data_IF_217138752665
#
_entry.id   IF_217138752665
#
_cell.length_a   1.000
_cell.length_b   1.000
_cell.length_c   1.000
_cell.angle_alpha   90.00
_cell.angle_beta   90.00
_cell.angle_gamma   90.00
#
_symmetry.space_group_name_H-M   'P 1'
#
loop_
_entity.id
_entity.type
_entity.pdbx_description
1 polymer ?
#
# COMPACT_ATOMS: atom_id res chain seq x y z
N UNK A 1 59.66 -35.39 24.98
CA UNK A 1 59.02 -34.15 25.30
C UNK A 1 58.02 -33.23 23.99
N UNK A 2 57.07 -33.43 23.95
CA UNK A 2 56.27 -32.78 22.55
C UNK A 2 55.44 -31.69 23.37
N UNK A 3 55.91 -30.65 22.89
CA UNK A 3 55.23 -29.51 23.31
C UNK A 3 53.66 -29.30 22.45
N UNK A 4 52.59 -29.19 22.85
CA UNK A 4 51.31 -29.52 22.61
C UNK A 4 51.17 -27.91 22.36
N UNK A 5 50.79 -27.19 21.08
CA UNK A 5 50.70 -25.93 20.55
C UNK A 5 49.62 -26.05 21.09
N UNK A 6 48.62 -25.06 21.56
CA UNK A 6 46.75 -24.88 21.43
C UNK A 6 47.05 -23.47 20.71
N UNK A 7 46.28 -23.64 19.58
CA UNK A 7 45.40 -22.39 18.93
C UNK A 7 44.07 -22.34 19.59
N UNK A 8 44.53 -21.07 20.18
CA UNK A 8 43.22 -20.47 20.57
C UNK A 8 42.99 -19.36 19.44
N UNK A 9 41.68 -20.28 18.48
CA UNK A 9 40.79 -19.00 18.39
C UNK A 9 40.04 -18.01 18.52
N UNK A 10 40.84 -17.32 18.32
CA UNK A 10 39.72 -15.88 18.28
C UNK A 10 38.97 -15.80 17.54
N UNK A 11 37.73 -15.84 17.63
CA UNK A 11 36.59 -15.51 17.16
C UNK A 11 35.99 -13.86 17.57
N UNK A 12 36.70 -13.24 16.55
CA UNK A 12 36.44 -11.85 16.45
C UNK A 12 34.45 -11.86 15.99
N UNK A 13 33.89 -11.78 17.00
CA UNK A 13 32.41 -11.44 16.92
C UNK A 13 32.29 -10.20 16.46
N UNK A 14 32.64 -9.08 15.52
CA UNK A 14 32.02 -8.30 15.07
C UNK A 14 30.40 -7.84 15.15
N UNK A 15 30.50 -7.57 16.56
CA UNK A 15 28.92 -6.90 17.32
C UNK A 15 28.91 -5.30 16.71
N UNK A 16 28.46 -5.23 15.36
CA UNK A 16 27.75 -3.70 14.98
C UNK A 16 26.83 -3.97 16.29
N UNK A 17 27.34 -3.45 17.51
CA UNK A 17 26.10 -2.53 18.38
C UNK A 17 26.20 -0.95 17.51
N UNK A 18 24.99 -0.60 17.04
CA UNK A 18 24.69 0.60 16.77
C UNK A 18 24.77 1.30 18.07
N UNK A 19 25.79 1.81 18.37
CA UNK A 19 25.68 2.76 19.21
C UNK A 19 24.68 3.72 18.77
N UNK A 20 23.70 4.14 19.06
CA UNK A 20 23.33 5.21 19.23
C UNK A 20 23.45 6.06 20.08
N UNK A 21 24.08 7.52 19.80
CA UNK A 21 24.49 8.09 20.75
C UNK A 21 23.28 8.89 20.69
N UNK A 22 22.71 8.55 22.16
CA UNK A 22 21.29 9.19 22.47
C UNK A 22 22.13 10.93 22.99
N UNK A 23 22.19 11.37 21.59
CA UNK A 23 21.72 12.83 21.66
C UNK A 23 20.47 13.01 22.21
N UNK A 24 20.19 13.90 23.01
CA UNK A 24 19.02 14.12 23.86
C UNK A 24 18.41 14.86 22.67
N UNK A 25 17.33 14.15 21.49
CA UNK A 25 17.16 14.57 20.82
C UNK A 25 15.81 15.15 21.59
N UNK A 26 15.50 16.61 21.25
CA UNK A 26 14.60 17.80 21.84
C UNK A 26 13.08 16.65 21.18
N UNK A 27 11.96 16.69 21.78
CA UNK A 27 11.07 15.97 21.20
C UNK A 27 10.35 16.98 20.12
N UNK A 28 10.55 16.53 18.90
CA UNK A 28 9.81 16.86 17.45
C UNK A 28 8.22 17.80 18.35
N UNK A 29 8.53 19.14 18.26
CA UNK A 29 7.16 19.84 17.85
C UNK A 29 6.39 19.97 16.62
N UNK A 30 5.12 19.82 16.51
CA UNK A 30 4.78 20.07 15.29
C UNK A 30 3.12 20.70 15.75
N UNK A 31 2.78 21.63 14.73
CA UNK A 31 0.83 21.43 15.07
C UNK A 31 0.31 21.37 13.96
N UNK A 32 -0.34 20.61 14.11
CA UNK A 32 -1.49 19.38 13.46
C UNK A 32 -2.78 20.47 12.76
N UNK A 33 -2.98 19.67 12.05
CA UNK A 33 -3.91 20.24 11.08
C UNK A 33 -4.81 21.34 11.36
N UNK A 34 -5.32 20.88 13.15
CA UNK A 34 -6.51 22.19 13.73
C UNK A 34 -5.73 23.04 14.48
N UNK A 35 -3.80 23.33 14.23
CA UNK A 35 -3.74 24.04 15.38
C UNK A 35 -2.95 23.77 16.33
N UNK A 36 -3.12 22.53 16.70
CA UNK A 36 -2.44 21.66 18.33
C UNK A 36 -0.88 21.88 17.94
N UNK A 37 -0.48 22.35 18.89
CA UNK A 37 1.50 21.62 19.23
C UNK A 37 0.85 20.35 19.40
N UNK A 38 1.66 19.59 18.64
CA UNK A 38 1.76 17.57 19.01
C UNK A 38 3.23 17.21 19.16
N UNK A 39 3.51 17.17 20.75
CA UNK A 39 5.01 16.65 20.75
C UNK A 39 4.88 14.93 20.66
N UNK A 40 5.91 14.57 20.26
CA UNK A 40 6.44 13.25 19.54
C UNK A 40 7.43 12.76 20.99
N UNK A 41 7.52 11.50 21.31
CA UNK A 41 8.74 10.81 22.56
C UNK A 41 9.34 10.14 21.14
N UNK A 42 10.45 10.88 20.85
CA UNK A 42 11.55 10.42 19.24
C UNK A 42 12.00 8.98 19.37
N UNK A 43 11.51 8.85 20.56
CA UNK A 43 11.70 7.03 20.15
C UNK A 43 10.87 5.75 19.08
N UNK A 44 10.24 6.15 19.03
CA UNK A 44 9.24 5.10 18.51
C UNK A 44 7.70 5.65 17.81
N UNK A 45 7.61 6.73 17.82
CA UNK A 45 6.15 7.56 17.40
C UNK A 45 6.23 8.56 16.24
N UNK A 46 5.35 8.59 15.17
CA UNK A 46 5.01 9.47 14.58
C UNK A 46 3.52 9.94 14.16
N UNK A 47 2.89 10.46 14.00
CA UNK A 47 1.87 11.26 14.05
C UNK A 47 1.45 11.43 12.68
N UNK A 48 0.41 10.91 12.20
CA UNK A 48 -1.01 11.24 10.94
C UNK A 48 -1.96 12.02 11.30
N UNK A 49 -1.74 13.50 10.50
CA UNK A 49 -2.73 14.41 10.31
C UNK A 49 -3.90 13.63 9.53
N UNK A 50 -3.94 12.66 8.64
CA UNK A 50 -5.03 12.15 8.20
C UNK A 50 -5.20 10.19 8.26
N UNK A 51 -6.63 10.34 8.05
CA UNK A 51 -6.23 8.90 7.94
C UNK A 51 -6.16 7.87 6.74
N UNK A 52 -5.15 7.03 6.88
CA UNK A 52 -4.36 6.52 5.87
C UNK A 52 -5.41 5.24 6.04
N UNK A 53 -6.17 4.70 4.89
CA UNK A 53 -6.74 3.62 4.50
C UNK A 53 -6.29 2.42 4.12
N UNK A 54 -6.58 1.33 4.82
CA UNK A 54 -5.91 0.35 3.87
C UNK A 54 -6.74 -0.97 4.65
N UNK A 55 -8.05 -0.41 5.46
CA UNK A 55 -9.11 -1.96 5.91
C UNK A 55 -9.80 -2.27 4.97
N UNK A 56 -10.84 -2.78 4.74
CA UNK A 56 -11.87 -3.56 4.32
C UNK A 56 -11.60 -3.42 2.67
N UNK A 57 -10.74 -3.68 2.94
CA UNK A 57 -10.49 -4.40 1.26
C UNK A 57 -10.07 -3.38 0.28
N UNK A 58 -9.74 -2.02 0.88
CA UNK A 58 -10.07 -0.48 0.25
C UNK A 58 -8.70 -0.64 -1.00
N UNK A 59 -7.41 -1.39 -0.22
CA UNK A 59 -6.45 -0.91 -1.24
C UNK A 59 -6.78 -2.35 -2.17
N UNK A 60 -7.42 -3.10 -2.21
CA UNK A 60 -7.57 -4.71 -3.48
C UNK A 60 -8.69 -3.78 -4.62
N UNK A 61 -9.26 -2.86 -4.42
CA UNK A 61 -10.07 -2.29 -5.12
C UNK A 61 -9.72 -0.91 -6.23
N UNK A 62 -8.83 -0.47 -6.10
CA UNK A 62 -8.74 0.70 -5.76
C UNK A 62 -7.31 1.79 -4.94
N UNK A 63 -6.40 2.86 -5.36
CA UNK A 63 -5.74 3.10 -5.13
C UNK A 63 -6.28 3.74 -3.76
N UNK A 64 -5.25 3.78 -2.52
CA UNK A 64 -5.98 4.19 -1.52
C UNK A 64 -4.42 5.01 -1.01
N UNK A 65 -4.43 5.98 0.18
CA UNK A 65 -3.10 6.75 0.20
C UNK A 65 -2.47 6.32 1.20
N UNK A 66 -2.56 4.92 1.88
CA UNK A 66 -2.02 4.07 2.60
C UNK A 66 -0.67 3.18 1.39
N UNK A 67 -1.58 3.10 0.88
CA UNK A 67 -1.09 2.18 -0.61
C UNK A 67 0.17 3.46 -1.03
N UNK A 68 -0.58 4.48 -1.07
CA UNK A 68 0.62 5.45 -2.01
C UNK A 68 2.01 5.86 -0.71
N UNK A 69 1.57 6.05 0.81
CA UNK A 69 2.74 6.26 1.37
C UNK A 69 3.53 4.40 1.50
N UNK A 70 3.33 3.55 1.06
CA UNK A 70 3.85 2.18 1.24
C UNK A 70 4.68 2.02 0.40
N UNK A 71 4.32 2.27 -0.78
CA UNK A 71 5.03 2.63 -2.04
C UNK A 71 6.00 3.49 -2.43
N UNK A 72 5.49 4.72 -1.86
CA UNK A 72 7.02 5.75 -1.56
C UNK A 72 7.88 5.42 -1.02
N UNK A 73 7.50 4.46 0.44
CA UNK A 73 8.89 4.27 1.12
C UNK A 73 9.54 3.34 0.21
N UNK A 74 8.98 2.49 -0.30
CA UNK A 74 9.60 1.48 -1.13
C UNK A 74 10.63 1.85 -2.43
N UNK A 75 9.78 2.96 -3.20
CA UNK A 75 10.41 3.72 -3.83
C UNK A 75 11.73 4.30 -3.46
N UNK A 76 11.23 4.97 -2.47
CA UNK A 76 12.38 6.52 -2.11
C UNK A 76 13.73 5.34 -1.26
N UNK A 77 13.48 4.29 -0.49
CA UNK A 77 14.07 3.18 -0.09
C UNK A 77 15.34 2.88 -1.20
N UNK A 78 15.22 2.45 -2.22
CA UNK A 78 15.91 2.28 -3.52
C UNK A 78 16.70 3.70 -4.27
N UNK A 79 15.91 4.44 -4.41
CA UNK A 79 15.94 5.73 -5.17
C UNK A 79 17.82 6.90 -3.99
N UNK A 80 17.29 6.54 -2.91
CA UNK A 80 17.97 7.00 -2.02
C UNK A 80 18.96 6.28 -1.91
N UNK A 81 19.38 5.22 -2.85
CA UNK A 81 20.76 4.10 -2.31
C UNK A 81 20.60 3.40 -1.23
N UNK A 82 19.74 3.90 0.12
CA UNK A 82 20.01 2.83 1.04
C UNK A 82 19.62 1.66 1.28
N UNK A 83 18.74 0.96 0.23
CA UNK A 83 19.06 -0.53 -0.20
C UNK A 83 19.78 -1.44 -0.62
N UNK A 84 20.96 -0.43 -0.77
CA UNK A 84 22.33 -1.18 -1.17
C UNK A 84 23.47 -1.51 0.16
N UNK A 85 22.71 -1.23 0.88
CA UNK A 85 22.99 -2.13 2.40
C UNK A 85 22.58 -3.21 2.60
N UNK A 86 21.82 -3.35 2.26
CA UNK A 86 20.53 -4.73 2.26
C UNK A 86 20.97 -6.52 1.63
N UNK A 87 21.59 -5.68 0.22
CA UNK A 87 21.80 -7.02 -0.29
C UNK A 87 22.21 -7.88 0.64
N UNK A 88 22.12 -9.07 0.42
CA UNK A 88 23.42 -10.20 0.94
C UNK A 88 24.62 -10.23 0.60
N UNK A 89 25.39 -11.25 1.26
CA UNK A 89 26.48 -11.87 0.93
C UNK A 89 26.64 -12.31 -0.31
N UNK A 90 25.55 -12.96 -0.59
CA UNK A 90 25.68 -13.74 -1.81
C UNK A 90 25.65 -13.46 -3.40
N UNK A 91 24.54 -12.19 -2.87
CA UNK A 91 24.21 -10.71 -3.86
C UNK A 91 25.15 -10.31 -4.56
N UNK A 92 26.20 -9.70 -3.10
CA UNK A 92 27.21 -9.22 -3.21
C UNK A 92 28.38 -9.78 -3.56
N UNK A 93 28.58 -11.05 -3.20
CA UNK A 93 29.55 -11.89 -4.13
C UNK A 93 29.15 -12.29 -5.76
N UNK A 94 28.07 -12.02 -6.23
CA UNK A 94 27.50 -12.24 -7.59
C UNK A 94 27.42 -10.40 -8.44
N UNK A 95 28.15 -9.57 -7.59
CA UNK A 95 28.03 -8.30 -7.75
C UNK A 95 27.00 -7.35 -7.63
N UNK A 96 26.15 -7.86 -6.98
CA UNK A 96 24.80 -7.02 -6.89
C UNK A 96 24.73 -6.22 -5.75
N UNK A 97 25.61 -4.86 -5.80
CA UNK A 97 25.93 -4.08 -4.83
C UNK A 97 24.95 -2.98 -4.70
N UNK A 98 23.84 -2.97 -6.03
CA UNK A 98 23.19 -1.65 -6.01
C UNK A 98 21.54 -1.74 -6.60
N UNK A 99 20.86 -0.39 -6.79
CA UNK A 99 19.92 -1.07 -8.28
C UNK A 99 20.91 -0.67 -8.88
N UNK A 100 20.77 -1.29 -10.58
CA UNK A 100 21.10 -0.54 -11.37
C UNK A 100 20.18 -0.43 -12.84
N UNK A 101 20.06 0.45 -12.41
CA UNK A 101 19.34 1.48 -13.52
C UNK A 101 19.06 3.03 -12.65
N UNK A 102 18.83 3.65 -13.30
CA UNK A 102 18.50 5.31 -13.24
C UNK A 102 17.49 5.31 -11.99
N UNK A 103 17.19 6.26 -11.44
CA UNK A 103 15.92 6.38 -10.81
C UNK A 103 14.64 6.89 -11.05
N UNK A 104 14.64 7.50 -12.62
CA UNK A 104 13.98 7.10 -13.64
C UNK A 104 13.05 6.08 -14.19
N UNK A 105 13.76 4.74 -13.87
CA UNK A 105 14.01 3.37 -13.81
C UNK A 105 13.11 2.79 -12.83
N UNK A 106 13.09 3.95 -11.66
CA UNK A 106 12.93 2.75 -10.69
C UNK A 106 11.08 2.62 -10.17
N UNK A 107 10.69 1.76 -10.14
CA UNK A 107 8.64 1.98 -9.79
C UNK A 107 8.61 0.77 -8.55
N UNK A 108 8.17 1.22 -7.35
CA UNK A 108 7.34 0.67 -6.68
C UNK A 108 6.16 0.22 -6.66
N UNK A 109 5.55 -1.53 -6.16
CA UNK A 109 4.77 -2.06 -6.40
C UNK A 109 4.34 -2.77 -5.10
N UNK A 110 2.67 -2.64 -4.93
CA UNK A 110 2.58 -3.41 -3.85
C UNK A 110 1.23 -3.49 -3.66
N UNK A 111 0.70 -5.34 -3.31
CA UNK A 111 -0.61 -5.89 -3.55
C UNK A 111 -1.24 -5.53 -2.30
N UNK A 112 -2.41 -4.78 -2.71
CA UNK A 112 -3.21 -4.17 -1.73
C UNK A 112 -3.64 -5.31 -0.56
N UNK A 113 -3.87 -6.39 -1.10
CA UNK A 113 -3.55 -7.60 0.05
C UNK A 113 -2.97 -7.43 1.08
N UNK A 114 -2.01 -6.98 1.02
CA UNK A 114 -1.10 -7.05 2.35
C UNK A 114 -0.96 -5.60 2.82
N UNK A 115 -2.26 -4.94 2.67
CA UNK A 115 -2.86 -3.76 3.50
C UNK A 115 -4.21 -4.02 4.20
N UNK A 116 -3.68 -4.11 5.22
CA UNK A 116 -4.50 -4.74 6.24
C UNK A 116 -5.55 -3.79 7.34
N UNK A 117 -5.16 -2.70 7.94
CA UNK A 117 -5.36 -2.00 8.74
C UNK A 117 -5.55 -0.58 8.01
N UNK A 118 -6.28 0.51 8.59
CA UNK A 118 -5.95 1.51 8.79
C UNK A 118 -5.52 2.14 9.95
N UNK A 119 -4.43 3.33 9.63
CA UNK A 119 -3.68 4.07 10.48
C UNK A 119 -4.67 5.45 10.77
N UNK A 120 -4.98 5.83 11.57
CA UNK A 120 -6.16 6.39 12.07
C UNK A 120 -5.52 8.20 12.47
N UNK A 121 -6.14 9.07 12.82
CA UNK A 121 -5.27 10.40 12.87
C UNK A 121 -5.11 10.76 14.12
N UNK A 122 -4.23 11.26 14.63
CA UNK A 122 -3.12 10.87 15.95
C UNK A 122 -1.53 9.98 15.86
N UNK A 123 -1.12 9.51 17.33
CA UNK A 123 -0.43 8.44 17.13
C UNK A 123 -0.41 7.77 17.01
N UNK A 124 0.56 6.56 15.89
CA UNK A 124 0.96 5.56 15.42
C UNK A 124 2.50 5.47 15.72
N UNK A 125 2.94 3.95 16.03
CA UNK A 125 3.83 3.40 15.66
C UNK A 125 4.45 1.84 15.41
N UNK A 126 5.11 1.21 15.89
CA UNK A 126 5.10 -0.17 15.11
C UNK A 126 4.10 -1.16 15.55
N UNK A 127 3.22 -1.03 16.50
CA UNK A 127 2.23 -1.94 16.99
C UNK A 127 0.92 -1.28 15.53
N UNK A 128 0.96 -0.11 15.38
CA UNK A 128 -0.20 0.44 13.60
C UNK A 128 0.40 -0.60 12.51
N UNK A 129 1.93 -0.18 12.29
CA UNK A 129 2.24 -0.97 10.74
C UNK A 129 2.38 -2.34 11.05
N UNK A 130 2.69 -3.00 12.36
CA UNK A 130 2.30 -4.48 12.21
C UNK A 130 1.00 -4.93 12.47
N UNK A 131 -0.01 -4.16 12.56
CA UNK A 131 -1.60 -4.13 12.11
C UNK A 131 -1.40 -4.08 10.30
N UNK A 132 -1.30 -3.09 9.68
CA UNK A 132 -0.93 -3.13 8.94
C UNK A 132 -0.58 -4.03 8.19
N UNK A 133 0.72 -4.09 8.25
CA UNK A 133 1.46 -5.53 7.59
C UNK A 133 1.82 -6.31 8.42
N UNK A 134 0.66 -7.52 8.69
CA UNK A 134 1.74 -8.67 10.04
C UNK A 134 2.49 -9.44 9.78
N UNK A 135 3.19 -9.78 8.30
CA UNK A 135 4.27 -10.59 7.80
C UNK A 135 5.38 -9.93 8.11
N UNK A 136 6.35 -10.41 7.72
CA UNK A 136 7.58 -10.09 8.29
C UNK A 136 8.42 -10.30 6.56
N UNK A 137 7.66 -9.34 5.90
CA UNK A 137 8.07 -9.47 4.06
C UNK A 137 9.73 -8.51 4.03
N UNK A 138 10.14 -9.14 3.56
CA UNK A 138 11.62 -8.71 2.58
C UNK A 138 10.70 -7.77 1.40
N UNK A 139 12.13 -6.81 1.38
CA UNK A 139 12.11 -5.83 0.12
C UNK A 139 13.04 -6.86 -0.82
N UNK A 140 12.10 -6.81 -1.95
CA UNK A 140 13.14 -7.32 -3.27
C UNK A 140 12.72 -6.23 -4.17
N UNK A 141 14.20 -7.02 -5.29
CA UNK A 141 14.33 -6.04 -6.31
C UNK A 141 14.06 -6.68 -7.68
N UNK A 142 13.00 -6.47 -8.67
CA UNK A 142 13.01 -7.28 -9.93
C UNK A 142 13.12 -6.51 -11.14
N UNK A 143 13.94 -6.87 -12.04
CA UNK A 143 14.42 -6.41 -13.18
C UNK A 143 13.36 -7.09 -14.09
N UNK A 144 12.68 -6.22 -14.96
CA UNK A 144 11.87 -6.50 -15.73
C UNK A 144 11.79 -5.55 -16.91
N UNK A 145 11.33 -5.77 -18.02
CA UNK A 145 10.95 -5.37 -19.26
C UNK A 145 10.00 -4.45 -19.32
N UNK A 146 9.54 -3.34 -19.68
CA UNK A 146 8.22 -2.89 -19.86
C UNK A 146 6.70 -3.55 -20.02
N UNK A 147 7.35 -4.44 -21.00
CA UNK A 147 6.31 -5.34 -21.45
C UNK A 147 5.30 -6.46 -20.30
N UNK A 148 6.59 -6.90 -19.88
CA UNK A 148 6.43 -8.12 -18.70
C UNK A 148 5.85 -7.15 -17.51
N UNK A 149 6.57 -5.59 -17.15
CA UNK A 149 5.82 -4.55 -16.30
C UNK A 149 4.17 -4.56 -16.70
N UNK A 150 4.10 -4.78 -17.88
CA UNK A 150 2.72 -4.16 -18.08
C UNK A 150 1.46 -5.56 -18.26
N UNK A 151 2.32 -6.28 -18.03
CA UNK A 151 1.54 -7.83 -18.25
C UNK A 151 1.17 -8.36 -16.77
N UNK A 152 2.38 -7.84 -15.82
CA UNK A 152 2.16 -8.19 -14.32
C UNK A 152 0.78 -7.03 -13.51
N UNK A 153 0.86 -6.33 -14.00
CA UNK A 153 -0.21 -4.84 -13.59
C UNK A 153 -1.74 -5.50 -14.18
N UNK A 154 -1.46 -6.00 -15.79
CA UNK A 154 -3.00 -6.87 -16.13
C UNK A 154 -3.47 -8.26 -15.53
N UNK A 155 -2.48 -9.23 -15.19
CA UNK A 155 -2.97 -9.72 -14.31
C UNK A 155 -3.14 -9.87 -13.00
N UNK A 156 -2.08 -8.74 -12.25
CA UNK A 156 -2.92 -8.15 -10.97
C UNK A 156 -4.21 -7.25 -10.83
N UNK A 157 -4.75 -7.25 -12.11
CA UNK A 157 -6.32 -6.35 -11.90
C UNK A 157 -6.86 -7.56 -12.39
N UNK A 158 -6.82 -8.71 -12.36
CA UNK A 158 -7.62 -10.24 -13.21
C UNK A 158 -9.52 -9.79 -12.14
N UNK A 159 -9.02 -9.38 -11.22
CA UNK A 159 -10.25 -9.78 -10.22
C UNK A 159 -11.07 -8.48 -10.41
N UNK A 160 -11.29 -7.51 -11.42
CA UNK A 160 -11.65 -6.27 -11.60
C UNK A 160 -12.84 -6.70 -12.30
N UNK A 161 -13.77 -6.31 -12.99
CA UNK A 161 -14.65 -5.41 -11.90
C UNK A 161 -15.11 -6.25 -10.57
N UNK A 162 -14.93 -5.69 -9.64
CA UNK A 162 -15.64 -6.48 -8.55
C UNK A 162 -16.88 -7.46 -8.53
N UNK A 163 -17.25 -8.31 -8.87
CA UNK A 163 -18.73 -9.20 -8.82
C UNK A 163 -18.37 -9.44 -7.92
N UNK A 164 -18.64 -10.80 -7.35
CA UNK A 164 -18.75 -12.11 -6.88
C UNK A 164 -17.37 -12.68 -6.55
N UNK A 165 -16.31 -11.81 -7.03
CA UNK A 165 -14.84 -12.11 -6.47
C UNK A 165 -14.29 -12.55 -5.05
N UNK A 166 -14.05 -13.70 -4.65
CA UNK A 166 -13.28 -13.95 -3.40
C UNK A 166 -12.42 -12.46 -3.30
N UNK A 167 -12.17 -12.35 -1.72
CA UNK A 167 -11.48 -11.58 -1.20
C UNK A 167 -9.93 -11.82 -1.41
N UNK A 168 -9.76 -13.06 -1.56
CA UNK A 168 -8.66 -13.68 -2.25
C UNK A 168 -8.12 -13.04 -3.53
N UNK A 169 -8.95 -13.51 -4.23
CA UNK A 169 -8.85 -12.95 -6.55
C UNK A 169 -8.40 -11.72 -5.86
N UNK A 170 -9.11 -10.44 -5.53
CA UNK A 170 -8.42 -9.29 -5.40
C UNK A 170 -7.49 -8.80 -4.68
N UNK A 171 -6.63 -10.02 -3.99
CA UNK A 171 -5.42 -9.49 -3.12
C UNK A 171 -4.11 -9.19 -3.68
N UNK A 172 -4.17 -9.29 -5.03
CA UNK A 172 -3.22 -8.90 -6.41
C UNK A 172 -3.12 -7.59 -6.78
N UNK A 173 -3.97 -7.06 -6.95
CA UNK A 173 -4.18 -5.60 -7.03
C UNK A 173 -3.11 -4.75 -6.84
N UNK A 174 -2.54 -3.93 -7.96
CA UNK A 174 -0.93 -3.15 -7.24
C UNK A 174 -1.35 -1.87 -7.19
N UNK A 175 -0.99 -1.11 -5.90
CA UNK A 175 -0.69 -0.01 -5.39
C UNK A 175 0.91 0.03 -6.03
N UNK A 176 0.80 1.36 -6.57
CA UNK A 176 1.99 2.04 -7.00
C UNK A 176 2.97 3.71 -6.88
N UNK A 177 3.78 3.32 -7.09
CA UNK A 177 5.20 4.65 -6.94
C UNK A 177 5.83 4.38 -8.08
N UNK A 178 6.21 5.71 -8.93
CA UNK A 178 7.02 6.12 -9.62
C UNK A 178 6.13 5.62 -11.19
N UNK A 179 5.45 5.07 -11.08
CA UNK A 179 4.27 4.74 -11.90
C UNK A 179 2.54 5.10 -12.09
N UNK A 180 1.92 5.51 -13.40
CA UNK A 180 0.63 6.23 -13.08
C UNK A 180 0.11 4.91 -14.56
N UNK A 181 -1.32 4.33 -13.41
CA UNK A 181 -1.63 3.32 -15.14
C UNK A 181 -3.08 3.22 -14.78
N UNK A 182 -3.81 3.03 -15.58
CA UNK A 182 -5.07 2.92 -15.60
C UNK A 182 -5.57 1.69 -15.69
N UNK A 183 -6.80 0.86 -15.73
CA UNK A 183 -7.35 -0.30 -16.16
C UNK A 183 -9.03 -0.02 -16.49
N UNK A 184 -9.57 -0.56 -17.40
CA UNK A 184 -10.62 -0.35 -18.37
C UNK A 184 -11.42 -2.15 -17.19
N UNK A 185 -12.10 -1.91 -16.58
CA UNK A 185 -12.47 -2.87 -15.84
C UNK A 185 -13.82 -3.08 -16.29
N UNK A 186 -14.21 -2.65 -17.44
CA UNK A 186 -15.56 -2.62 -18.47
C UNK A 186 -15.31 -3.84 -19.11
N UNK A 187 -13.56 -4.21 -19.66
CA UNK A 187 -13.35 -5.38 -20.69
C UNK A 187 -13.26 -6.37 -19.79
N UNK A 188 -13.35 -7.60 -20.43
CA UNK A 188 -13.11 -8.94 -19.48
C UNK A 188 -11.16 -9.08 -19.29
N UNK A 189 -11.33 -9.52 -18.75
CA UNK A 189 -10.08 -10.16 -18.19
C UNK A 189 -9.45 -11.57 -19.37
N UNK A 190 -9.04 -11.25 -20.23
CA UNK A 190 -8.56 -12.55 -21.03
C UNK A 190 -7.94 -13.97 -20.06
N UNK A 191 -8.40 -14.62 -20.20
CA UNK A 191 -7.74 -15.85 -18.99
C UNK A 191 -6.76 -16.68 -20.04
N UNK A 192 -5.63 -16.93 -19.57
CA UNK A 192 -4.84 -18.13 -20.15
C UNK A 192 -4.96 -19.13 -19.64
N UNK A 193 -3.79 -19.49 -19.12
CA UNK A 193 -3.44 -20.71 -18.41
C UNK A 193 -3.46 -20.75 -16.85
N UNK A 194 -4.26 -21.59 -16.59
CA UNK A 194 -4.37 -21.27 -14.58
C UNK A 194 -3.29 -21.02 -14.16
N UNK A 195 -3.21 -20.23 -13.24
CA UNK A 195 -1.93 -20.18 -12.20
C UNK A 195 -2.53 -20.41 -10.79
N UNK A 196 -1.97 -21.33 -10.06
CA UNK A 196 -2.50 -21.43 -8.68
C UNK A 196 -3.93 -21.71 -8.67
N UNK A 197 -4.86 -21.36 -7.33
CA UNK A 197 -6.68 -21.65 -7.24
C UNK A 197 -7.55 -21.04 -7.61
N UNK A 198 -6.84 -19.59 -7.75
CA UNK A 198 -7.55 -18.21 -8.32
C UNK A 198 -7.24 -17.37 -9.21
N UNK A 199 -6.06 -17.61 -9.93
CA UNK A 199 -5.05 -16.68 -10.32
C UNK A 199 -5.34 -17.46 -12.19
N UNK A 200 -5.22 -16.57 -13.05
CA UNK A 200 -5.01 -17.04 -14.24
C UNK A 200 -3.83 -16.82 -14.73
N UNK A 201 -3.08 -16.63 -15.67
CA UNK A 201 -2.28 -16.31 -16.49
C UNK A 201 -2.49 -14.88 -17.60
N UNK A 202 -2.37 -14.08 -18.13
CA UNK A 202 -2.85 -13.09 -19.14
C UNK A 202 -2.80 -13.96 -20.78
N UNK A 203 -3.64 -13.93 -21.52
CA UNK A 203 -3.36 -14.46 -22.37
C UNK A 203 -3.21 -13.53 -23.93
N UNK A 204 -3.89 -12.01 -23.11
CA UNK A 204 -3.18 -10.72 -23.52
C UNK A 204 -3.43 -9.75 -22.68
N UNK A 205 -2.88 -8.86 -23.20
CA UNK A 205 -2.71 -7.46 -22.24
C UNK A 205 -3.96 -6.59 -22.96
N UNK A 206 -4.93 -5.86 -22.65
CA UNK A 206 -6.10 -5.27 -23.28
C UNK A 206 -6.15 -4.57 -22.31
N UNK A 207 -6.35 -4.37 -20.85
CA UNK A 207 -7.08 -3.27 -20.06
C UNK A 207 -6.03 -2.70 -19.42
N UNK A 208 -4.91 -3.24 -18.82
CA UNK A 208 -4.15 -1.94 -18.81
C UNK A 208 -3.38 -1.18 -19.20
N UNK A 209 -3.45 0.23 -19.16
CA UNK A 209 -2.41 1.11 -19.89
C UNK A 209 -2.01 1.77 -19.54
N UNK A 210 -0.09 1.77 -18.68
CA UNK A 210 0.91 2.74 -18.19
C UNK A 210 0.76 3.94 -18.83
N UNK A 211 1.11 4.94 -18.04
CA UNK A 211 0.79 6.13 -19.19
C UNK A 211 1.47 6.83 -18.46
N UNK A 212 2.25 6.91 -17.49
CA UNK A 212 3.79 7.44 -17.43
C UNK A 212 4.66 6.83 -16.03
N UNK A 213 5.72 6.85 -16.00
CA UNK A 213 6.65 6.56 -15.56
C UNK A 213 7.63 7.28 -15.01
N UNK A 214 7.27 7.40 -13.75
CA UNK A 214 8.41 9.02 -13.01
C UNK A 214 8.30 10.66 -14.09
N UNK A 215 7.35 10.69 -14.51
CA UNK A 215 7.12 11.82 -15.27
C UNK A 215 7.74 11.46 -17.09
N UNK A 216 7.63 10.65 -17.41
CA UNK A 216 8.53 9.95 -18.89
C UNK A 216 7.07 9.27 -19.46
N UNK A 217 7.42 8.98 -20.75
CA UNK A 217 6.25 8.51 -21.53
C UNK A 217 6.99 6.92 -21.15
N UNK A 218 5.97 5.96 -21.00
CA UNK A 218 6.50 4.54 -20.73
C UNK A 218 7.05 3.77 -21.74
N UNK A 219 7.83 2.86 -22.04
CA UNK A 219 8.37 2.41 -22.80
C UNK A 219 8.57 0.99 -22.40
N UNK A 220 8.40 -0.33 -23.39
CA UNK A 220 7.65 -1.28 -23.20
C UNK A 220 9.09 -2.02 -23.47
N UNK A 221 10.29 -1.19 -23.98
CA UNK A 221 11.73 -2.06 -24.35
C UNK A 221 12.40 -1.94 -23.20
N UNK A 222 12.17 -0.79 -22.09
CA UNK A 222 13.20 -0.35 -21.10
C UNK A 222 13.00 -1.25 -19.74
N UNK A 223 13.93 -1.68 -19.55
CA UNK A 223 13.89 -2.16 -18.20
C UNK A 223 13.77 -1.62 -16.82
N UNK A 224 12.92 -1.88 -16.43
CA UNK A 224 12.79 -1.40 -14.63
C UNK A 224 12.94 -1.93 -13.32
N UNK A 225 13.99 -1.60 -12.68
CA UNK A 225 13.70 -1.94 -11.16
C UNK A 225 12.42 -1.81 -10.56
N UNK A 226 11.49 -2.97 -10.19
CA UNK A 226 10.65 -2.67 -9.82
C UNK A 226 10.53 -3.30 -8.46
N UNK A 227 10.34 -2.44 -7.77
CA UNK A 227 10.60 -2.54 -5.78
C UNK A 227 9.81 -3.07 -4.98
N UNK A 228 9.20 -4.26 -4.49
CA UNK A 228 8.29 -5.11 -4.28
C UNK A 228 9.06 -5.67 -2.77
N UNK A 229 8.27 -6.59 -2.93
CA UNK A 229 8.49 -7.81 -1.70
C UNK A 229 8.43 -9.37 -2.39
N UNK A 230 9.21 -10.19 -0.96
CA UNK A 230 9.90 -11.62 -1.24
C UNK A 230 8.39 -12.34 -1.92
N UNK A 231 7.15 -12.11 -1.61
CA UNK A 231 6.02 -13.03 -2.00
C UNK A 231 6.35 -12.65 -3.52
N UNK A 232 5.78 -11.53 -3.71
CA UNK A 232 5.32 -11.14 -5.48
C UNK A 232 6.51 -11.54 -6.41
N UNK A 233 8.28 -11.59 -5.70
CA UNK A 233 9.14 -12.51 -6.07
C UNK A 233 9.27 -14.03 -6.46
N UNK A 234 8.53 -14.63 -4.99
CA UNK A 234 8.24 -15.93 -5.30
C UNK A 234 7.51 -16.57 -6.37
N UNK A 235 6.23 -15.29 -6.60
CA UNK A 235 5.10 -15.51 -7.61
C UNK A 235 4.23 -15.76 -6.61
N UNK A 236 3.75 -15.62 -5.32
CA UNK A 236 2.39 -16.01 -4.67
C UNK A 236 1.49 -14.67 -5.77
N UNK A 237 -0.05 -15.51 -5.32
CA UNK A 237 -1.39 -14.70 -5.66
C UNK A 237 -1.07 -14.75 -7.77
N UNK A 238 -1.18 -13.70 -8.67
CA UNK A 238 -1.11 -13.86 -9.56
C UNK A 238 0.67 -13.02 -10.33
N UNK A 239 1.03 -13.18 -8.98
CA UNK A 239 2.81 -12.91 -9.33
C UNK A 239 3.56 -13.96 -10.04
N UNK A 240 3.11 -14.52 -11.16
CA UNK A 240 3.68 -15.27 -11.99
C UNK A 240 4.75 -14.80 -12.87
N UNK A 241 4.38 -13.01 -13.68
CA UNK A 241 5.27 -12.58 -14.07
C UNK A 241 6.27 -12.24 -13.54
N UNK A 242 6.29 -11.16 -12.18
CA UNK A 242 7.54 -10.85 -11.27
C UNK A 242 8.54 -12.43 -11.11
N UNK A 243 7.85 -13.65 -10.70
CA UNK A 243 8.92 -14.61 -10.45
C UNK A 243 9.71 -14.92 -11.89
N UNK A 244 8.84 -14.70 -12.87
CA UNK A 244 9.47 -15.52 -14.42
C UNK A 244 10.77 -14.44 -14.84
N UNK A 245 10.40 -13.00 -14.73
CA UNK A 245 11.75 -11.86 -13.81
C UNK A 245 12.53 -12.17 -13.47
N UNK A 246 11.86 -12.49 -12.41
CA UNK A 246 13.43 -12.71 -11.25
C UNK A 246 14.17 -13.78 -11.18
N UNK A 247 13.23 -15.01 -12.32
CA UNK A 247 14.48 -15.96 -12.40
C UNK A 247 15.15 -15.73 -13.94
N UNK A 248 14.43 -15.15 -14.38
CA UNK A 248 15.33 -14.73 -15.71
C UNK A 248 16.79 -13.77 -15.78
N UNK A 249 16.71 -12.93 -14.51
CA UNK A 249 17.98 -12.27 -13.97
C UNK A 249 18.47 -12.40 -12.92
N UNK A 250 19.44 -12.68 -13.10
CA UNK A 250 20.06 -12.91 -11.82
C UNK A 250 20.46 -11.39 -10.93
N UNK A 251 20.33 -10.51 -11.53
CA UNK A 251 20.54 -9.09 -10.37
C UNK A 251 19.54 -8.74 -9.76
N UNK A 252 18.42 -9.52 -10.13
CA UNK A 252 16.88 -10.05 -9.18
C UNK A 252 17.22 -10.27 -7.56
N UNK A 253 17.36 -10.06 -6.74
CA UNK A 253 17.49 -10.26 -5.29
C UNK A 253 16.17 -10.16 -3.95
N UNK A 254 16.13 -10.99 -3.47
CA UNK A 254 15.48 -10.32 -2.15
C UNK A 254 16.30 -10.10 -1.09
N UNK A 255 16.43 -8.83 -0.83
CA UNK A 255 16.99 -7.99 0.53
C UNK A 255 16.88 -8.54 1.87
N UNK A 256 17.99 -8.36 2.58
CA UNK A 256 17.93 -8.21 4.09
C UNK A 256 16.87 -7.39 5.39
N UNK A 257 16.46 -6.45 4.08
CA UNK A 257 15.53 -5.13 4.73
C UNK A 257 14.25 -6.00 4.56
N UNK A 258 13.33 -5.59 6.27
CA UNK A 258 11.84 -5.92 6.60
C UNK A 258 11.36 -4.71 5.56
N UNK A 259 10.40 -4.71 5.31
CA UNK A 259 9.30 -3.93 4.33
C UNK A 259 8.54 -2.56 5.80
N UNK A 260 8.21 -3.51 6.76
CA UNK A 260 8.02 -2.27 8.15
C UNK A 260 8.91 -1.32 8.55
N UNK A 261 9.95 -1.99 8.82
CA UNK A 261 11.64 -1.19 9.16
C UNK A 261 11.54 -0.26 8.04
N UNK A 262 11.22 -0.52 6.78
CA UNK A 262 11.77 0.51 5.96
C UNK A 262 10.50 1.78 5.35
N UNK A 263 9.37 1.38 5.80
CA UNK A 263 8.22 2.23 5.99
C UNK A 263 8.99 3.40 7.06
N UNK A 264 8.65 2.34 8.09
CA UNK A 264 9.33 3.68 9.30
C UNK A 264 10.49 4.42 9.26
N UNK A 265 11.67 4.27 8.29
CA UNK A 265 12.76 4.75 8.54
C UNK A 265 12.29 5.97 7.10
N UNK A 266 11.95 5.68 6.26
CA UNK A 266 10.64 6.80 5.40
C UNK A 266 10.00 7.71 6.19
N UNK A 267 9.20 7.37 6.73
CA UNK A 267 8.19 8.15 7.60
C UNK A 267 9.20 9.37 8.76
N UNK A 268 10.18 8.26 9.25
CA UNK A 268 11.33 9.02 10.19
C UNK A 268 12.25 10.25 9.36
N UNK A 269 12.61 9.61 8.38
CA UNK A 269 14.32 9.72 7.91
C UNK A 269 13.74 11.19 7.18
N UNK A 270 12.60 10.68 6.17
CA UNK A 270 11.91 11.80 5.18
C UNK A 270 10.68 12.47 5.37
N UNK A 271 9.86 11.98 6.30
CA UNK A 271 8.85 12.65 6.75
C UNK A 271 9.05 13.30 7.64
N UNK A 272 9.90 13.51 8.55
CA UNK A 272 10.17 13.42 9.67
C UNK A 272 9.44 13.00 11.31
N UNK A 273 8.66 11.67 10.82
CA UNK A 273 7.68 11.39 12.18
C UNK A 273 6.70 11.98 11.25
N UNK A 274 6.10 12.61 10.83
CA UNK A 274 4.80 13.24 10.16
C UNK A 274 4.17 12.70 9.36
N UNK A 275 2.50 12.53 8.98
CA UNK A 275 2.43 11.62 7.66
C UNK A 275 1.53 12.85 7.67
N UNK A 276 1.63 14.00 6.77
CA UNK A 276 0.45 14.94 6.65
C UNK A 276 -0.30 14.84 5.16
N UNK A 277 -0.66 16.31 4.60
CA UNK A 277 -1.64 16.47 3.41
C UNK A 277 -1.39 15.84 2.54
N UNK A 278 0.02 15.81 2.14
CA UNK A 278 0.18 14.92 0.81
C UNK A 278 -0.25 13.58 0.73
N UNK A 279 -1.04 12.99 1.46
CA UNK A 279 -1.55 11.43 1.70
C UNK A 279 -2.95 11.91 2.39
N UNK A 280 -3.91 13.07 2.33
CA UNK A 280 -5.12 13.08 2.56
C UNK A 280 -5.99 12.55 1.91
N UNK A 281 -5.66 12.15 0.68
CA UNK A 281 -6.31 11.62 -0.25
C UNK A 281 -5.40 11.05 -1.44
N UNK A 282 -5.83 9.76 -1.95
CA UNK A 282 -5.36 9.11 -3.23
C UNK A 282 -4.88 10.00 -4.04
N UNK A 283 -3.74 10.43 -5.04
CA UNK A 283 -2.51 11.16 -5.81
C UNK A 283 -3.08 10.92 -6.68
N UNK A 284 -4.35 10.19 -7.23
CA UNK A 284 -4.46 9.57 -8.81
C UNK A 284 -3.72 9.03 -9.84
N UNK A 285 -2.98 8.08 -9.18
CA UNK A 285 -1.83 6.89 -9.44
C UNK A 285 -2.20 5.94 -10.32
N UNK A 286 -3.52 5.59 -10.31
CA UNK A 286 -4.15 4.52 -10.30
C UNK A 286 -5.66 4.84 -11.06
N UNK A 287 -6.39 4.63 -11.66
CA UNK A 287 -7.29 5.15 -12.34
C UNK A 287 -8.18 3.54 -13.12
N UNK A 288 -9.44 3.30 -12.28
CA UNK A 288 -9.87 2.13 -12.55
C UNK A 288 -11.37 2.70 -13.32
N UNK A 289 -11.54 2.41 -14.24
CA UNK A 289 -12.78 2.81 -15.13
C UNK A 289 -13.49 1.57 -15.44
N UNK A 290 -14.75 1.86 -14.35
CA UNK A 290 -15.72 0.60 -14.51
C UNK A 290 -16.95 1.49 -14.69
N UNK A 291 -17.80 1.32 -16.13
CA UNK A 291 -18.80 1.68 -16.35
C UNK A 291 -19.72 1.01 -15.01
N UNK A 292 -20.15 1.83 -14.08
CA UNK A 292 -21.41 1.60 -12.97
C UNK A 292 -22.17 -0.19 -13.49
N UNK A 293 -21.88 -1.07 -13.29
CA UNK A 293 -22.98 -1.99 -13.47
C UNK A 293 -24.28 -1.48 -13.41
N UNK A 294 -25.15 -2.07 -13.87
CA UNK A 294 -26.76 -1.46 -14.17
C UNK A 294 -27.16 -2.28 -13.14
N UNK A 295 -27.16 -1.20 -11.74
CA UNK A 295 -27.11 -1.67 -10.04
C UNK A 295 -28.39 -2.91 -10.26
N UNK A 296 -27.21 -3.60 -10.25
CA UNK A 296 -27.85 -5.46 -9.93
C UNK A 296 -28.95 -5.22 -9.10
N UNK A 297 -29.95 -5.96 -9.54
CA UNK A 297 -31.44 -5.40 -9.59
C UNK A 297 -31.07 -6.50 -7.60
N UNK A 298 -30.79 -5.03 -6.82
CA UNK A 298 -30.83 -5.62 -5.46
C UNK A 298 -31.73 -6.29 -5.17
N UNK A 299 -31.13 -7.38 -4.42
CA UNK A 299 -32.29 -8.63 -4.28
C UNK A 299 -33.36 -7.84 -3.36
N UNK A 300 -34.54 -8.12 -3.16
CA UNK A 300 -35.59 -7.51 -2.85
C UNK A 300 -35.83 -7.37 -1.63
N UNK A 301 -35.61 -6.66 -0.39
CA UNK A 301 -35.30 -6.57 0.79
C UNK A 301 -34.52 -5.60 1.48
N UNK A 302 -33.15 -4.46 0.88
CA UNK A 302 -32.82 -3.32 0.98
C UNK A 302 -32.94 -2.32 0.36
N UNK A 303 -33.73 -1.27 0.78
CA UNK A 303 -34.11 -0.57 -0.11
C UNK A 303 -33.56 0.86 1.37
N UNK A 304 -32.90 1.99 0.87
CA UNK A 304 -32.38 2.98 1.86
C UNK A 304 -33.73 3.60 1.89
N UNK A 305 -34.31 3.63 3.22
CA UNK A 305 -35.27 4.27 3.30
C UNK A 305 -34.97 5.48 4.12
N UNK A 306 -34.85 6.76 3.95
CA UNK A 306 -35.40 7.81 3.95
C UNK A 306 -36.87 7.73 4.54
N UNK A 307 -36.97 7.62 5.84
CA UNK A 307 -38.45 7.70 6.14
C UNK A 307 -38.50 9.19 6.47
N UNK A 308 -39.94 9.47 6.16
CA UNK A 308 -40.15 10.82 6.77
C UNK A 308 -40.48 11.04 7.70
N UNK A 309 -39.37 10.58 9.17
CA UNK A 309 -39.71 11.12 10.21
C UNK A 309 -37.69 11.68 10.44
N UNK A 310 -36.71 12.04 9.66
CA UNK A 310 -35.75 12.53 9.91
C UNK A 310 -34.79 11.80 10.60
N UNK A 311 -35.13 10.19 10.19
CA UNK A 311 -34.01 9.11 10.36
C UNK A 311 -33.50 8.34 9.39
N UNK A 312 -32.16 7.61 9.27
CA UNK A 312 -31.44 7.61 8.24
C UNK A 312 -30.95 5.95 8.79
N UNK A 313 -31.48 4.74 7.95
CA UNK A 313 -30.58 3.35 8.62
C UNK A 313 -28.90 3.10 7.46
N UNK A 314 -28.07 3.02 8.68
CA UNK A 314 -26.79 3.16 7.39
C UNK A 314 -26.55 1.83 7.05
N UNK A 315 -26.06 2.18 5.44
CA UNK A 315 -26.55 0.59 4.76
C UNK A 315 -24.73 0.62 4.42
N UNK A 316 -24.81 -0.69 3.86
CA UNK A 316 -23.02 -1.17 3.91
C UNK A 316 -22.38 -0.01 2.54
N UNK A 317 -21.43 0.20 3.32
CA UNK A 317 -20.55 1.65 2.10
C UNK A 317 -20.65 2.77 2.71
N UNK A 318 -21.77 2.93 3.61
CA UNK A 318 -22.23 4.45 3.66
C UNK A 318 -20.93 4.96 4.69
N UNK A 319 -20.85 6.27 5.19
CA UNK A 319 -20.35 7.16 6.28
C UNK A 319 -21.23 8.32 6.01
N UNK A 320 -20.85 8.96 7.30
CA UNK A 320 -21.90 10.56 7.72
C UNK A 320 -21.42 11.45 6.12
N UNK A 321 -20.72 11.26 5.78
CA UNK A 321 -20.51 12.29 4.66
C UNK A 321 -21.05 11.70 3.62
N UNK A 322 -21.55 10.75 3.29
CA UNK A 322 -22.00 9.89 2.41
C UNK A 322 -23.76 10.08 2.74
N UNK A 323 -23.85 10.06 3.76
CA UNK A 323 -25.09 10.04 4.26
C UNK A 323 -25.89 11.39 4.06
N UNK A 324 -24.76 12.76 4.45
CA UNK A 324 -25.09 14.12 4.50
C UNK A 324 -25.57 14.57 2.52
N UNK A 325 -24.19 14.24 1.95
CA UNK A 325 -24.46 13.69 0.83
C UNK A 325 -25.83 13.59 0.02
N UNK A 326 -26.71 12.32 0.22
CA UNK A 326 -27.68 11.95 0.02
C UNK A 326 -29.02 13.05 0.74
N UNK A 327 -28.32 13.09 1.55
CA UNK A 327 -29.79 13.74 2.31
C UNK A 327 -29.89 15.25 2.21
N UNK A 328 -28.42 15.77 1.96
CA UNK A 328 -28.66 17.05 1.93
C UNK A 328 -27.87 17.94 0.65
N UNK A 329 -27.81 16.87 -0.40
CA UNK A 329 -26.77 16.99 -1.59
C UNK A 329 -25.44 17.95 -1.36
N UNK A 330 -25.13 18.01 -0.12
CA UNK A 330 -23.91 18.32 0.38
C UNK A 330 -23.00 17.12 1.86
N UNK A 331 -22.02 16.52 0.98
CA UNK A 331 -21.52 15.46 2.11
C UNK A 331 -20.63 16.98 3.38
N UNK A 332 -20.09 17.91 3.11
CA UNK A 332 -19.69 19.22 4.08
C UNK A 332 -20.94 19.24 4.98
N UNK A 333 -22.21 18.95 4.87
CA UNK A 333 -23.27 18.91 6.43
C UNK A 333 -22.99 17.77 6.97
N UNK A 334 -22.05 16.63 6.97
CA UNK A 334 -22.27 15.59 7.87
C UNK A 334 -22.07 15.59 9.71
N UNK A 335 -21.73 16.94 9.74
CA UNK A 335 -21.52 17.39 10.90
C UNK A 335 -22.79 17.76 12.20
N UNK A 336 -23.31 17.81 11.03
CA UNK A 336 -25.17 18.29 11.45
C UNK A 336 -25.88 16.62 12.11
N UNK A 337 -25.60 15.33 11.01
CA UNK A 337 -26.04 14.28 10.99
C UNK A 337 -25.12 13.65 12.94
N UNK A 338 -23.92 14.00 12.80
CA UNK A 338 -23.01 13.52 13.91
C UNK A 338 -23.85 14.28 15.19
N UNK A 339 -23.63 15.63 14.96
CA UNK A 339 -24.02 16.61 16.64
C UNK A 339 -25.50 15.82 17.28
N UNK A 340 -26.07 15.89 15.84
CA UNK A 340 -28.00 15.10 16.01
C UNK A 340 -27.94 13.26 16.66
N UNK A 341 -26.78 12.57 17.12
CA UNK A 341 -26.11 11.34 17.47
C UNK A 341 -24.89 11.52 18.12
N UNK A 342 -25.67 11.48 19.64
CA UNK A 342 -24.65 11.58 20.38
C UNK A 342 -23.78 10.58 21.25
N UNK A 343 -24.77 9.08 20.66
CA UNK A 343 -24.35 7.74 20.90
C UNK A 343 -23.30 7.81 19.66
N UNK A 344 -22.94 8.40 18.52
CA UNK A 344 -22.01 7.92 17.67
C UNK A 344 -20.35 9.04 18.48
N UNK A 345 -19.70 8.33 18.92
CA UNK A 345 -18.28 8.64 20.06
C UNK A 345 -17.49 8.92 18.96
N UNK A 346 -17.21 8.47 17.51
CA UNK A 346 -16.23 8.58 16.51
C UNK A 346 -17.15 8.96 15.06
N UNK A 347 -16.93 10.27 14.57
CA UNK A 347 -17.49 10.29 13.90
C UNK A 347 -17.19 9.29 11.99
N UNK A 348 -15.79 8.61 12.40
CA UNK A 348 -16.13 7.99 11.42
C UNK A 348 -16.35 6.10 11.62
N UNK A 349 -16.95 5.85 12.69
CA UNK A 349 -17.60 4.44 13.23
C UNK A 349 -19.20 4.65 13.45
N UNK A 350 -20.03 4.48 12.07
CA UNK A 350 -21.46 3.84 11.87
C UNK A 350 -21.26 2.31 12.07
N UNK A 351 -22.75 2.14 12.01
CA UNK A 351 -22.33 0.35 11.82
C UNK A 351 -24.05 -0.12 10.79
N UNK A 352 -23.62 -0.63 10.39
CA UNK A 352 -24.60 -1.00 9.12
C UNK A 352 -25.80 -1.64 10.01
N UNK A 353 -27.28 -1.18 9.57
CA UNK A 353 -28.72 -1.25 10.84
C UNK A 353 -28.41 -0.49 11.40
N UNK A 354 -27.29 0.35 11.96
CA UNK A 354 -27.79 1.80 13.33
C UNK A 354 -28.81 2.67 12.62
N UNK A 355 -29.64 3.19 13.40
CA UNK A 355 -30.71 4.21 12.92
C UNK A 355 -29.95 5.48 13.30
N UNK A 356 -29.89 6.82 12.32
CA UNK A 356 -29.37 7.73 12.94
C UNK A 356 -30.42 8.80 12.60
N UNK A 357 -30.62 9.25 13.17
CA UNK A 357 -31.06 11.21 13.38
C UNK A 357 -30.52 12.11 12.44
N UNK A 358 -31.46 12.08 11.32
CA UNK A 358 -30.89 13.43 10.10
C UNK A 358 -32.03 15.02 10.65
N UNK A 359 -31.20 15.81 11.21
CA UNK A 359 -32.03 17.27 11.36
C UNK A 359 -32.79 17.57 9.62
N UNK A 360 -33.20 18.31 9.74
CA UNK A 360 -33.81 19.34 8.24
C UNK A 360 -32.45 19.65 8.08
N UNK A 361 -32.43 20.15 6.76
CA UNK A 361 -31.42 21.35 5.96
C UNK A 361 -31.26 22.49 6.65
#
# INVERSE_FOLDING_TARGET
MKKLNRFISLALTLGLALSVMATSVSASKFVDAHGNEVELDDTLEAYSSVVLSGADNAARKAETNLGNLWTDALRWFAVSGKINAYFDEDDVAAGNTKVDVDADHIVALWNGGNLRADIAVGKFGAAELAAVLPYPNKVAVIYMSGAELLEALEAAAQALPYGDASADACASFMQAAGLTYSVNADQAYDKGEAYGKHWFKANSVSRVTITDVNGKAFDPNATYAVITHNANYNGMDSSYMFKAAAEANEKSAITKAVVRDVVWMYISEELGNMVGDAYAAPQGRITVTATAAPAESAKPGQSATTTENGTYTVVSGDSLWKIASKVYGSGKLWSKIFSANPQIKNASMIYVGQTLTVPAK
#
